data_IF_592490373726
#
_entry.id   IF_592490373726
#
_cell.length_a   1.000
_cell.length_b   1.000
_cell.length_c   1.000
_cell.angle_alpha   90.00
_cell.angle_beta   90.00
_cell.angle_gamma   90.00
#
_symmetry.space_group_name_H-M   'P 1'
#
loop_
_entity.id
_entity.type
_entity.pdbx_description
1 polymer ?
#
# COMPACT_ATOMS: atom_id res chain seq x y z
N UNK A 1 -21.94 25.37 8.82
CA UNK A 1 -21.05 24.30 9.06
C UNK A 1 -20.07 23.47 8.04
N UNK A 2 -19.24 23.04 8.13
CA UNK A 2 -18.41 22.87 6.78
C UNK A 2 -18.61 21.02 6.82
N UNK A 3 -18.67 21.05 5.76
CA UNK A 3 -19.52 19.50 5.20
C UNK A 3 -18.49 18.45 5.30
N UNK A 4 -18.68 17.05 5.77
CA UNK A 4 -17.71 16.18 5.98
C UNK A 4 -18.12 15.03 4.63
N UNK A 5 -17.40 14.32 4.07
CA UNK A 5 -17.58 13.52 2.89
C UNK A 5 -16.56 12.53 2.66
N UNK A 6 -17.66 11.51 2.22
CA UNK A 6 -16.61 10.06 1.85
C UNK A 6 -17.02 9.94 0.71
N UNK A 7 -15.79 9.34 0.11
CA UNK A 7 -15.99 9.36 -1.37
C UNK A 7 -15.56 7.85 -1.95
N UNK A 8 -15.84 7.41 -3.05
CA UNK A 8 -15.47 5.40 -3.90
C UNK A 8 -14.53 5.98 -4.91
N UNK A 9 -14.14 5.18 -4.98
CA UNK A 9 -14.25 4.89 -6.79
C UNK A 9 -15.01 4.79 -7.59
N UNK A 10 -14.93 5.67 -9.07
CA UNK A 10 -15.93 5.92 -9.99
C UNK A 10 -16.62 4.78 -10.07
N UNK A 11 -17.81 4.75 -10.60
CA UNK A 11 -18.36 3.36 -11.44
C UNK A 11 -18.70 4.10 -12.67
N UNK A 12 -18.59 3.13 -13.61
CA UNK A 12 -18.47 3.19 -15.00
C UNK A 12 -19.77 2.48 -15.16
N UNK A 13 -20.53 3.36 -16.22
CA UNK A 13 -22.10 3.03 -16.75
C UNK A 13 -23.11 2.62 -15.22
N UNK A 14 -23.24 3.44 -14.19
CA UNK A 14 -23.79 3.15 -13.59
C UNK A 14 -25.27 2.74 -13.64
N UNK A 15 -25.94 2.94 -14.41
CA UNK A 15 -27.14 2.67 -14.95
C UNK A 15 -27.31 1.19 -15.31
N UNK A 16 -26.23 0.52 -16.52
CA UNK A 16 -25.81 -1.16 -16.14
C UNK A 16 -25.45 -1.99 -15.32
N UNK A 17 -24.94 -1.19 -14.22
CA UNK A 17 -23.86 -1.99 -12.81
C UNK A 17 -24.29 -1.54 -11.94
N UNK A 18 -26.43 -1.80 -11.32
CA UNK A 18 -26.33 -1.05 -9.98
C UNK A 18 -25.95 -1.98 -8.91
N UNK A 19 -25.22 -2.76 -8.93
CA UNK A 19 -24.47 -3.31 -7.73
C UNK A 19 -23.20 -2.99 -7.53
N UNK A 20 -22.58 -2.35 -8.58
CA UNK A 20 -20.98 -1.18 -8.49
C UNK A 20 -21.44 -0.14 -7.80
N UNK A 21 -22.50 0.72 -8.17
CA UNK A 21 -23.00 1.85 -7.59
C UNK A 21 -23.72 1.33 -5.86
N UNK A 22 -24.47 0.20 -5.30
CA UNK A 22 -24.36 0.25 -4.13
C UNK A 22 -23.17 -0.58 -3.07
N UNK A 23 -22.20 -1.18 -3.92
CA UNK A 23 -20.85 -1.34 -3.42
C UNK A 23 -19.88 0.17 -3.16
N UNK A 24 -20.04 0.93 -4.66
CA UNK A 24 -19.55 2.54 -3.88
C UNK A 24 -19.77 3.33 -2.84
N UNK A 25 -21.45 3.35 -2.88
CA UNK A 25 -21.93 4.23 -1.64
C UNK A 25 -21.46 3.56 -0.22
N UNK A 26 -21.50 1.92 -0.31
CA UNK A 26 -21.25 1.59 0.94
C UNK A 26 -19.28 1.70 1.40
N UNK A 27 -19.14 2.29 0.38
CA UNK A 27 -17.31 2.47 1.05
C UNK A 27 -17.38 3.88 1.01
N UNK A 28 -18.01 4.78 0.22
CA UNK A 28 -18.13 6.22 0.61
C UNK A 28 -19.18 6.17 2.15
N UNK A 29 -19.79 5.34 2.51
CA UNK A 29 -20.39 5.12 4.03
C UNK A 29 -19.13 5.10 4.66
N UNK A 30 -18.44 4.03 4.34
CA UNK A 30 -16.93 3.68 5.39
C UNK A 30 -16.20 5.00 5.74
N UNK A 31 -15.82 5.58 4.93
CA UNK A 31 -14.77 6.41 4.64
C UNK A 31 -15.55 8.17 5.46
N UNK A 32 -16.60 8.10 5.47
CA UNK A 32 -17.60 9.09 6.16
C UNK A 32 -17.27 8.77 7.55
N UNK A 33 -18.05 7.60 8.05
CA UNK A 33 -17.87 7.08 9.54
C UNK A 33 -16.44 7.02 9.94
N UNK A 34 -15.44 6.97 9.38
CA UNK A 34 -14.08 6.88 9.29
C UNK A 34 -13.70 8.32 9.56
N UNK A 35 -14.13 9.16 8.90
CA UNK A 35 -14.04 10.73 9.60
C UNK A 35 -14.59 11.24 10.09
N UNK A 36 -15.48 10.91 11.03
CA UNK A 36 -16.68 10.85 12.00
C UNK A 36 -15.84 10.82 13.39
N UNK A 37 -15.20 9.10 12.95
CA UNK A 37 -14.51 8.42 14.24
C UNK A 37 -13.50 9.00 14.48
N UNK A 38 -12.64 9.60 13.80
CA UNK A 38 -11.27 10.11 13.68
C UNK A 38 -11.41 11.19 14.05
N UNK A 39 -12.73 12.23 14.27
CA UNK A 39 -12.66 13.57 14.20
C UNK A 39 -12.51 14.52 13.62
N UNK A 40 -12.71 14.07 12.25
CA UNK A 40 -11.69 14.81 10.60
C UNK A 40 -13.04 15.58 10.11
N UNK A 41 -14.37 15.92 11.11
CA UNK A 41 -15.03 16.56 10.94
C UNK A 41 -14.72 17.69 9.60
N UNK A 42 -15.66 18.38 8.85
CA UNK A 42 -15.73 19.39 7.75
C UNK A 42 -14.73 18.79 5.92
N UNK A 43 -14.22 17.41 6.44
CA UNK A 43 -13.00 17.02 5.39
C UNK A 43 -14.06 15.53 4.65
N UNK A 44 -13.38 15.92 3.30
CA UNK A 44 -13.31 14.90 2.27
C UNK A 44 -12.00 13.72 2.26
N UNK A 45 -12.66 12.23 2.19
CA UNK A 45 -11.87 11.19 1.86
C UNK A 45 -12.26 9.98 1.03
N UNK A 46 -11.92 9.50 0.35
CA UNK A 46 -11.65 8.72 -0.24
C UNK A 46 -10.78 7.10 0.27
N UNK A 47 -10.84 6.08 0.21
CA UNK A 47 -10.79 4.85 1.09
C UNK A 47 -8.54 5.00 0.72
N UNK A 48 -8.26 5.20 -0.35
CA UNK A 48 -6.92 5.69 -0.83
C UNK A 48 -6.34 6.50 0.13
N UNK A 49 -6.90 7.86 0.82
CA UNK A 49 -6.63 8.58 1.47
C UNK A 49 -6.43 8.15 3.39
N UNK A 50 -6.87 7.00 3.33
CA UNK A 50 -6.63 6.63 4.62
C UNK A 50 -4.97 5.53 5.02
N UNK A 51 -4.41 5.36 3.90
CA UNK A 51 -3.22 4.52 3.62
C UNK A 51 -3.41 3.31 3.67
N UNK A 52 -3.11 2.37 4.57
CA UNK A 52 -2.95 0.64 4.34
C UNK A 52 -4.94 0.79 5.24
N UNK A 53 -5.43 1.54 5.82
CA UNK A 53 -6.52 1.46 6.57
C UNK A 53 -7.52 1.70 5.85
N UNK A 54 -7.68 2.44 4.26
CA UNK A 54 -8.01 2.08 3.41
C UNK A 54 -8.58 0.69 2.77
N UNK A 55 -7.76 -0.61 2.95
CA UNK A 55 -7.61 -2.01 3.17
C UNK A 55 -8.62 -2.26 3.97
N UNK A 56 -8.95 -2.06 5.09
CA UNK A 56 -10.10 -2.09 5.79
C UNK A 56 -11.28 -1.22 5.99
N UNK A 57 -11.34 -0.75 5.48
CA UNK A 57 -12.66 0.25 5.04
C UNK A 57 -13.03 -0.39 3.72
N UNK A 58 -12.15 -1.06 2.94
CA UNK A 58 -12.49 -2.02 1.92
C UNK A 58 -13.89 -3.17 2.73
N UNK A 59 -15.35 -2.70 1.89
CA UNK A 59 -16.09 -3.53 2.31
C UNK A 59 -16.07 -5.15 1.99
N UNK A 60 -16.43 -6.04 2.51
CA UNK A 60 -16.16 -7.52 1.72
C UNK A 60 -17.61 -7.46 0.95
N UNK A 61 -16.93 -7.97 -0.33
CA UNK A 61 -18.21 -8.46 -0.81
C UNK A 61 -17.80 -9.12 -2.27
N UNK A 62 -17.20 -10.61 -2.20
CA UNK A 62 -16.88 -10.81 -3.62
C UNK A 62 -15.38 -10.47 -3.34
N UNK A 63 -14.89 -12.19 -3.48
CA UNK A 63 -13.26 -12.25 -3.25
C UNK A 63 -12.18 -11.16 -4.56
N UNK A 64 -13.36 -10.87 -5.63
CA UNK A 64 -12.54 -10.62 -6.61
C UNK A 64 -11.80 -8.83 -6.20
N UNK A 65 -12.79 -8.09 -5.33
CA UNK A 65 -12.94 -6.67 -4.70
C UNK A 65 -11.83 -6.48 -4.03
N UNK A 66 -11.33 -7.85 -3.15
CA UNK A 66 -10.85 -7.56 -2.24
C UNK A 66 -9.20 -7.80 -2.56
N UNK A 67 -9.01 -8.70 -3.71
CA UNK A 67 -7.55 -8.77 -4.07
C UNK A 67 -7.58 -7.53 -4.67
N UNK A 68 -8.30 -7.19 -5.92
CA UNK A 68 -8.04 -5.77 -6.44
C UNK A 68 -7.71 -4.66 -5.56
N UNK A 69 -7.82 -4.41 -4.55
CA UNK A 69 -7.66 -3.62 -3.55
C UNK A 69 -5.96 -3.67 -2.92
N UNK A 70 -6.26 -5.21 -2.60
CA UNK A 70 -4.53 -5.05 -1.75
C UNK A 70 -3.67 -5.25 -2.93
N UNK A 71 -4.18 -5.54 -4.31
CA UNK A 71 -2.83 -5.32 -5.56
C UNK A 71 -2.67 -3.94 -5.61
N UNK A 72 -4.06 -3.14 -5.65
CA UNK A 72 -3.77 -1.23 -5.47
C UNK A 72 -3.03 -0.84 -4.70
N UNK A 73 -2.81 -1.68 -3.33
CA UNK A 73 -2.28 -0.64 -2.54
C UNK A 73 -0.67 -1.58 -2.48
N UNK A 74 -0.40 -2.51 -3.07
CA UNK A 74 1.19 -3.14 -3.27
C UNK A 74 1.56 -2.26 -4.18
N UNK A 75 0.87 -1.39 -5.36
CA UNK A 75 1.04 -1.44 -7.06
C UNK A 75 1.86 0.23 -6.16
N UNK A 76 0.79 0.80 -5.86
CA UNK A 76 0.83 2.07 -5.21
C UNK A 76 2.11 2.55 -3.79
N UNK A 77 2.35 1.65 -3.04
CA UNK A 77 2.91 1.42 -2.10
C UNK A 77 4.50 1.28 -2.38
N UNK A 78 4.87 0.12 -2.98
CA UNK A 78 6.37 -0.64 -3.84
C UNK A 78 6.10 -0.82 -4.99
N UNK A 79 5.09 -0.78 -5.74
CA UNK A 79 4.94 -1.28 -7.30
C UNK A 79 6.56 -0.37 -8.11
N UNK A 80 6.85 0.96 -7.86
CA UNK A 80 7.66 0.83 -8.51
C UNK A 80 9.00 0.31 -8.02
N UNK A 81 9.55 -0.27 -7.27
CA UNK A 81 10.37 -1.12 -6.51
C UNK A 81 10.26 -2.25 -7.14
N UNK A 82 9.31 -2.90 -7.55
CA UNK A 82 9.25 -4.43 -8.29
C UNK A 82 8.91 -3.64 -9.57
N UNK A 83 8.62 -2.92 -10.59
CA UNK A 83 9.15 -2.89 -11.30
C UNK A 83 10.74 -2.19 -11.59
N UNK A 84 11.35 -1.83 -11.10
CA UNK A 84 12.69 -1.36 -11.29
C UNK A 84 13.50 -2.52 -11.04
N UNK A 85 12.77 -3.50 -10.41
CA UNK A 85 13.46 -4.94 -10.11
C UNK A 85 13.24 -5.67 -11.47
N UNK A 86 11.90 -5.91 -11.65
CA UNK A 86 12.00 -6.46 -12.86
C UNK A 86 12.62 -5.86 -14.37
N UNK A 87 12.69 -4.83 -14.52
CA UNK A 87 13.37 -4.42 -15.59
C UNK A 87 15.14 -4.13 -15.57
N UNK A 88 15.39 -4.08 -14.28
CA UNK A 88 16.89 -4.25 -14.11
C UNK A 88 17.65 -5.30 -13.59
N UNK A 89 16.78 -6.32 -13.06
CA UNK A 89 17.43 -7.33 -12.50
C UNK A 89 17.68 -7.34 -11.27
N UNK A 90 17.45 -6.82 -10.47
CA UNK A 90 18.18 -5.95 -9.27
C UNK A 90 17.07 -6.70 -7.73
N UNK A 91 17.65 -6.87 -7.06
CA UNK A 91 17.03 -7.38 -5.52
C UNK A 91 16.55 -6.38 -4.55
N UNK A 92 15.90 -5.23 -4.71
CA UNK A 92 15.38 -4.39 -4.20
C UNK A 92 14.75 -4.30 -2.89
N UNK A 93 13.42 -5.27 -3.73
CA UNK A 93 12.31 -5.64 -2.99
C UNK A 93 12.90 -7.08 -1.78
N UNK A 94 14.29 -7.65 -1.88
CA UNK A 94 14.73 -8.46 -1.44
C UNK A 94 15.15 -7.81 -0.12
N UNK A 95 15.74 -6.57 -0.77
CA UNK A 95 16.68 -6.07 0.51
C UNK A 95 16.04 -5.40 1.61
N UNK A 96 14.65 -4.45 0.79
CA UNK A 96 13.49 -4.00 1.96
C UNK A 96 12.74 -4.67 2.76
N UNK A 97 12.81 -6.38 2.59
CA UNK A 97 12.06 -7.74 3.55
C UNK A 97 13.64 -7.48 4.66
N UNK A 98 14.66 -8.06 4.00
CA UNK A 98 15.65 -8.29 4.96
C UNK A 98 16.26 -7.00 5.36
N UNK A 99 16.08 -5.77 4.87
CA UNK A 99 16.30 -4.46 6.27
C UNK A 99 15.19 -4.36 7.20
N UNK A 100 13.87 -4.59 7.01
CA UNK A 100 12.93 -4.21 7.92
C UNK A 100 12.88 -5.43 8.56
N UNK A 101 13.13 -6.72 8.19
CA UNK A 101 13.34 -7.94 8.82
C UNK A 101 15.36 -7.85 10.16
N UNK A 102 15.44 -6.90 9.89
CA UNK A 102 16.88 -6.80 10.85
C UNK A 102 16.67 -5.78 11.38
N UNK A 103 15.39 -4.66 11.37
CA UNK A 103 15.39 -3.81 12.13
C UNK A 103 15.56 -2.32 12.03
N UNK A 104 15.83 -2.48 10.48
CA UNK A 104 16.15 -1.45 10.04
C UNK A 104 18.20 -0.73 9.83
N UNK A 105 18.40 -1.91 10.35
CA UNK A 105 20.16 -1.73 10.64
C UNK A 105 20.47 -2.72 9.14
N UNK A 106 21.05 -1.74 8.48
CA UNK A 106 22.14 -2.05 7.26
C UNK A 106 23.45 -2.85 7.54
N UNK A 107 23.50 -2.67 8.47
CA UNK A 107 24.81 -3.57 9.18
C UNK A 107 24.13 -5.05 9.17
N UNK A 108 22.92 -5.25 10.37
CA UNK A 108 22.49 -6.42 10.09
C UNK A 108 21.85 -7.20 8.59
N UNK A 109 21.16 -6.11 8.01
CA UNK A 109 21.04 -6.66 6.46
C UNK A 109 22.33 -7.27 5.42
N UNK A 110 23.53 -6.86 5.81
CA UNK A 110 24.46 -7.02 4.77
C UNK A 110 24.54 -8.34 5.25
N UNK A 111 24.31 -9.20 6.68
CA UNK A 111 24.83 -10.38 7.16
C UNK A 111 23.68 -11.40 6.74
N UNK A 112 22.68 -10.54 6.41
CA UNK A 112 21.18 -11.72 6.36
C UNK A 112 21.47 -11.95 4.52
N UNK A 113 21.52 -10.66 3.85
CA UNK A 113 22.16 -10.81 2.27
C UNK A 113 23.23 -11.26 1.86
N UNK A 114 24.01 -11.74 2.88
CA UNK A 114 25.51 -11.61 2.03
C UNK A 114 25.94 -10.68 1.34
N UNK A 115 26.15 -9.79 1.64
CA UNK A 115 26.53 -8.43 0.90
C UNK A 115 27.42 -7.77 1.79
N UNK A 116 28.10 -7.08 1.08
CA UNK A 116 28.76 -5.69 1.35
C UNK A 116 27.48 -4.98 1.36
N UNK A 117 27.69 -4.15 3.23
CA UNK A 117 27.03 -3.01 3.74
C UNK A 117 26.89 -1.69 3.01
N UNK A 118 28.11 -2.10 2.20
CA UNK A 118 28.17 -0.10 0.73
C UNK A 118 26.47 -0.72 -0.16
N UNK A 119 26.78 -1.60 -0.57
CA UNK A 119 25.72 -2.52 -1.54
C UNK A 119 24.53 -2.60 -1.20
N UNK A 120 24.13 -2.85 0.71
CA UNK A 120 22.41 -2.40 0.99
C UNK A 120 22.53 -0.69 1.40
N UNK A 121 23.53 -0.10 1.47
CA UNK A 121 23.33 0.83 1.34
C UNK A 121 23.07 1.91 0.33
N UNK A 122 23.70 1.43 -1.02
CA UNK A 122 23.09 1.54 -2.31
C UNK A 122 22.02 1.54 -3.11
N UNK A 123 21.60 0.53 -2.54
CA UNK A 123 20.51 -0.44 -2.76
C UNK A 123 19.65 0.62 -2.17
N UNK A 124 19.14 0.88 -0.56
CA UNK A 124 18.54 1.56 -0.02
C UNK A 124 18.27 2.82 -0.35
N UNK A 125 19.16 3.44 -0.82
CA UNK A 125 19.41 5.12 -1.54
C UNK A 125 19.08 4.66 -2.84
N UNK A 126 19.02 3.95 -3.64
CA UNK A 126 18.01 3.47 -4.85
C UNK A 126 16.75 3.75 -4.41
N UNK A 127 15.95 2.62 -3.52
CA UNK A 127 14.79 2.61 -3.00
C UNK A 127 13.91 3.94 -2.53
N UNK A 128 14.86 4.87 -1.78
CA UNK A 128 14.39 5.94 -1.43
C UNK A 128 13.87 7.40 -2.57
N UNK A 129 15.01 6.99 -3.55
CA UNK A 129 14.95 7.78 -4.82
C UNK A 129 13.38 7.38 -5.77
N UNK A 130 12.83 6.04 -5.59
CA UNK A 130 11.70 5.41 -6.30
C UNK A 130 10.43 5.67 -5.12
N UNK A 131 10.70 5.47 -3.81
CA UNK A 131 9.60 5.80 -2.92
C UNK A 131 9.41 7.08 -2.47
N UNK A 132 10.43 7.75 -2.22
CA UNK A 132 10.04 9.73 -2.01
C UNK A 132 11.38 9.54 -0.55
N UNK A 133 11.84 10.48 -0.38
CA UNK A 133 12.87 10.60 0.75
C UNK A 133 12.14 10.51 1.99
N UNK A 134 10.54 10.29 2.18
CA UNK A 134 10.13 10.00 3.39
C UNK A 134 9.70 8.57 3.84
N UNK A 135 10.43 7.86 2.69
CA UNK A 135 10.24 5.98 2.88
C UNK A 135 9.97 5.20 4.34
N UNK A 136 10.94 6.00 4.61
CA UNK A 136 11.60 5.13 6.17
C UNK A 136 10.66 5.81 7.76
N UNK A 137 9.88 7.29 6.82
CA UNK A 137 8.99 7.92 7.89
C UNK A 137 7.98 6.89 8.79
N UNK A 138 7.83 7.00 10.11
CA UNK A 138 7.13 5.59 10.99
C UNK A 138 6.10 4.96 10.03
N UNK A 139 5.43 5.81 9.73
CA UNK A 139 3.96 6.12 8.95
C UNK A 139 3.99 4.98 7.43
N UNK A 140 5.17 5.54 6.38
CA UNK A 140 5.21 5.37 5.48
C UNK A 140 6.12 3.87 5.83
N UNK A 141 7.13 3.66 6.57
CA UNK A 141 7.51 2.63 6.72
C UNK A 141 6.31 1.24 6.70
N UNK A 142 5.70 1.69 7.93
CA UNK A 142 4.82 0.47 8.31
C UNK A 142 3.93 -0.03 7.00
N UNK A 143 3.52 1.12 6.14
CA UNK A 143 2.93 0.74 4.82
C UNK A 143 3.96 -0.32 4.11
N UNK A 144 4.85 -0.13 3.91
CA UNK A 144 5.83 -0.16 2.66
C UNK A 144 6.17 -1.75 3.38
N UNK A 145 6.25 -2.19 4.53
CA UNK A 145 6.30 -3.87 5.60
C UNK A 145 5.35 -4.42 5.34
N UNK A 146 3.99 -3.69 5.17
CA UNK A 146 2.77 -4.33 4.90
C UNK A 146 2.82 -5.13 3.43
N UNK A 147 3.13 -3.75 2.24
CA UNK A 147 2.83 -4.08 1.14
C UNK A 147 3.76 -4.96 1.08
N UNK A 148 5.36 -5.30 1.09
CA UNK A 148 5.79 -6.73 1.16
C UNK A 148 5.55 -7.59 2.05
N UNK A 149 4.70 -7.78 3.09
CA UNK A 149 4.20 -8.80 3.07
C UNK A 149 3.17 -9.41 2.26
N UNK A 150 1.96 -8.58 1.86
CA UNK A 150 1.00 -8.97 1.00
C UNK A 150 1.42 -9.03 -0.39
N UNK A 151 2.42 -8.49 -0.88
CA UNK A 151 3.32 -8.61 -2.04
C UNK A 151 3.63 -10.27 -1.89
N UNK A 152 4.37 -10.91 -1.03
CA UNK A 152 5.01 -12.07 -0.69
C UNK A 152 3.83 -13.31 -1.01
N UNK A 153 2.74 -12.82 -0.01
CA UNK A 153 1.12 -13.61 -0.16
C UNK A 153 0.62 -13.76 -1.46
N UNK A 154 0.29 -12.87 -2.11
CA UNK A 154 0.14 -12.61 -3.33
C UNK A 154 1.02 -13.73 -4.61
N UNK A 155 2.15 -14.04 -4.75
CA UNK A 155 2.89 -13.70 -5.42
C UNK A 155 3.40 -15.55 -4.92
N UNK A 156 2.66 -15.97 -3.59
CA UNK A 156 2.82 -17.51 -3.37
C UNK A 156 1.65 -18.23 -3.81
N UNK A 157 0.53 -17.17 -3.54
CA UNK A 157 -0.77 -18.03 -4.06
C UNK A 157 -1.09 -18.12 -5.24
N UNK A 158 -0.50 -17.14 -6.39
CA UNK A 158 -0.14 -17.05 -7.50
C UNK A 158 0.80 -18.44 -8.06
N UNK A 159 1.42 -19.02 -8.02
CA UNK A 159 2.03 -20.23 -8.06
C UNK A 159 1.20 -21.59 -7.88
#
# INVERSE_FOLDING_TARGET
AAVTVGASAPVSAPAARPGEVASAYAEARRCLEALRVLGRGGQGAAAEDFGFLGLLLGGARDGAGDAARVEGFIARTIGAVVDYDARRGTDLVRTLDAYFASGMSPARTKDELHVHVNTVAQRLERVGRLLGPDWQSPSRALEVQLALRLHRLASAIAR
#
